data_IF_277047670979
#
_entry.id   IF_277047670979
#
_cell.length_a   1.000
_cell.length_b   1.000
_cell.length_c   1.000
_cell.angle_alpha   90.00
_cell.angle_beta   90.00
_cell.angle_gamma   90.00
#
_symmetry.space_group_name_H-M   'P 1'
#
loop_
_entity.id
_entity.type
_entity.pdbx_description
1 polymer ?
#
# COMPACT_ATOMS: atom_id res chain seq x y z
N UNK A 1 1.93 0.82 0.94
CA UNK A 1 1.09 -0.25 0.58
C UNK A 1 0.84 -0.42 -0.63
N UNK A 2 0.13 -1.56 -0.90
CA UNK A 2 -0.55 -2.13 -2.08
C UNK A 2 -1.31 -1.37 -2.60
N UNK A 3 -1.77 -1.45 -3.94
CA UNK A 3 -2.81 -0.76 -5.03
C UNK A 3 -3.80 -2.11 -5.32
N UNK A 4 -4.97 -1.74 -5.95
CA UNK A 4 -5.64 -2.65 -6.60
C UNK A 4 -4.94 -2.92 -8.12
N UNK A 5 -4.98 -4.34 -8.44
CA UNK A 5 -5.18 -4.45 -10.01
C UNK A 5 -6.42 -4.46 -10.50
N UNK A 6 -6.44 -4.42 -11.84
CA UNK A 6 -7.74 -4.24 -12.22
C UNK A 6 -7.44 -4.35 -13.97
N UNK A 7 -8.25 -5.87 -14.32
CA UNK A 7 -8.17 -6.43 -15.37
C UNK A 7 -9.27 -5.20 -16.15
N UNK A 8 -10.10 -4.34 -15.98
CA UNK A 8 -10.80 -3.35 -16.74
C UNK A 8 -10.38 -2.20 -16.93
N UNK A 9 -10.87 -1.30 -17.75
CA UNK A 9 -10.39 -0.05 -18.23
C UNK A 9 -11.07 0.77 -16.65
N UNK A 10 -10.22 1.29 -15.65
CA UNK A 10 -10.27 2.08 -14.65
C UNK A 10 -11.10 3.60 -14.76
N UNK A 11 -12.14 4.06 -14.15
CA UNK A 11 -12.32 5.13 -14.34
C UNK A 11 -12.25 6.47 -12.96
N UNK A 12 -10.85 6.45 -13.65
CA UNK A 12 -9.60 7.12 -12.60
C UNK A 12 -10.90 9.09 -12.26
N UNK A 13 -11.87 9.34 -13.24
CA UNK A 13 -12.10 9.93 -12.67
C UNK A 13 -13.64 9.96 -12.41
N UNK A 14 -14.09 10.59 -10.72
CA UNK A 14 -15.34 9.78 -10.60
C UNK A 14 -16.25 10.99 -10.60
N UNK A 15 -16.28 12.46 -11.01
CA UNK A 15 -16.99 13.02 -11.13
C UNK A 15 -16.99 13.88 -12.44
N UNK A 16 -16.63 13.53 -13.20
CA UNK A 16 -16.40 13.75 -14.78
C UNK A 16 -17.59 12.86 -15.27
N UNK A 17 -18.31 13.49 -16.34
CA UNK A 17 -19.17 12.57 -17.49
C UNK A 17 -18.15 12.37 -18.13
N UNK A 18 -18.39 11.10 -18.88
CA UNK A 18 -17.17 10.11 -19.67
C UNK A 18 -16.98 10.75 -20.68
N UNK A 19 -14.93 10.71 -20.75
CA UNK A 19 -14.45 10.48 -22.07
C UNK A 19 -13.48 11.65 -22.15
N UNK A 20 -12.30 12.25 -21.46
CA UNK A 20 -10.98 13.07 -21.14
C UNK A 20 -10.27 11.65 -20.92
N UNK A 21 -9.99 11.17 -21.83
CA UNK A 21 -8.54 10.37 -21.63
C UNK A 21 -7.52 11.01 -21.18
N UNK A 22 -6.87 12.25 -21.38
CA UNK A 22 -5.90 12.95 -20.46
C UNK A 22 -6.44 13.40 -19.05
N UNK A 23 -7.94 13.15 -18.18
CA UNK A 23 -8.11 13.48 -17.59
C UNK A 23 -8.16 11.83 -16.51
N UNK A 24 -8.46 10.84 -16.99
CA UNK A 24 -7.81 9.70 -16.63
C UNK A 24 -6.24 9.69 -16.43
N UNK A 25 -5.62 9.80 -17.48
CA UNK A 25 -4.28 10.13 -17.44
C UNK A 25 -3.58 11.00 -15.86
N UNK A 26 -4.35 11.71 -15.76
CA UNK A 26 -3.74 12.88 -14.81
C UNK A 26 -3.88 12.02 -13.36
N UNK A 27 -5.16 11.32 -13.23
CA UNK A 27 -5.36 10.75 -12.18
C UNK A 27 -4.39 9.47 -12.01
N UNK A 28 -4.41 8.63 -13.16
CA UNK A 28 -2.91 7.94 -12.94
C UNK A 28 -1.37 8.42 -12.69
N UNK A 29 -1.17 9.51 -13.27
CA UNK A 29 -0.30 10.15 -12.88
C UNK A 29 -0.14 10.76 -11.23
N UNK A 30 -1.44 11.22 -10.86
CA UNK A 30 -0.97 12.24 -9.46
C UNK A 30 -1.09 10.64 -8.11
N UNK A 31 -1.66 9.13 -8.73
CA UNK A 31 -1.69 8.30 -7.91
C UNK A 31 -0.06 7.78 -8.31
N UNK A 32 0.35 7.38 -9.26
CA UNK A 32 1.57 6.76 -9.18
C UNK A 32 2.57 7.85 -8.27
N UNK A 33 2.63 9.05 -8.25
CA UNK A 33 3.52 10.07 -7.74
C UNK A 33 3.17 9.51 -6.00
N UNK A 34 1.94 9.59 -5.82
CA UNK A 34 1.31 9.53 -4.07
C UNK A 34 2.10 8.15 -3.92
N UNK A 35 2.12 7.25 -4.63
CA UNK A 35 2.77 5.73 -4.27
C UNK A 35 4.11 5.89 -3.93
N UNK A 36 4.72 6.58 -5.20
CA UNK A 36 6.26 6.68 -4.64
C UNK A 36 6.78 7.75 -3.77
N UNK A 37 5.56 9.11 -3.76
CA UNK A 37 6.33 9.83 -2.34
C UNK A 37 6.06 9.21 -1.04
N UNK A 38 4.38 8.84 -0.38
CA UNK A 38 4.40 7.80 0.63
C UNK A 38 5.32 6.41 0.63
N UNK A 39 6.14 6.24 -0.24
CA UNK A 39 6.67 4.95 0.21
C UNK A 39 8.03 5.54 0.28
N UNK A 40 8.62 6.57 -0.07
CA UNK A 40 9.97 7.40 0.42
C UNK A 40 9.93 7.65 1.70
N UNK A 41 8.51 8.25 2.12
CA UNK A 41 8.28 8.41 3.61
C UNK A 41 7.95 7.83 4.53
N UNK A 42 7.81 6.09 4.10
CA UNK A 42 7.64 5.72 4.87
C UNK A 42 9.32 4.39 5.18
N UNK A 43 10.23 4.87 4.22
CA UNK A 43 11.68 4.65 4.34
C UNK A 43 11.76 5.49 5.67
N UNK A 44 11.71 6.96 4.87
CA UNK A 44 12.92 7.80 5.99
C UNK A 44 12.14 8.12 7.26
N UNK A 45 10.90 7.98 7.04
CA UNK A 45 10.03 7.49 8.39
C UNK A 45 10.62 6.47 9.16
N UNK A 46 10.94 5.06 8.85
CA UNK A 46 11.38 3.85 9.54
C UNK A 46 13.04 4.16 10.01
N UNK A 47 13.69 4.92 9.62
CA UNK A 47 14.96 5.36 10.32
C UNK A 47 14.62 6.02 11.16
N UNK A 48 14.03 6.70 11.59
CA UNK A 48 13.72 7.27 13.09
C UNK A 48 13.33 6.19 14.15
N UNK A 49 12.62 5.25 13.56
CA UNK A 49 12.46 3.89 14.53
C UNK A 49 14.08 3.29 15.23
N UNK A 50 14.44 3.52 14.63
CA UNK A 50 16.22 2.80 15.21
C UNK A 50 16.60 3.28 16.46
N UNK A 51 16.72 2.63 17.44
CA UNK A 51 17.05 3.01 18.65
C UNK A 51 17.98 4.14 18.94
N UNK A 52 19.56 4.27 18.02
CA UNK A 52 20.30 5.37 18.50
C UNK A 52 19.45 6.57 18.00
N UNK A 53 18.09 6.40 17.25
CA UNK A 53 17.58 7.82 16.61
C UNK A 53 16.09 7.82 17.63
N UNK A 54 16.50 7.26 18.80
CA UNK A 54 15.15 7.28 19.43
C UNK A 54 14.50 8.67 19.87
N UNK A 55 15.51 9.57 20.17
CA UNK A 55 15.16 11.00 20.48
C UNK A 55 14.32 11.73 19.22
N UNK A 56 14.30 11.28 18.00
CA UNK A 56 13.50 11.84 17.05
C UNK A 56 12.52 10.79 16.81
N UNK A 57 12.43 9.63 17.39
CA UNK A 57 11.11 9.00 16.82
C UNK A 57 9.59 9.38 16.95
N UNK A 58 9.26 10.50 17.34
CA UNK A 58 8.40 11.67 17.23
C UNK A 58 7.96 11.73 15.50
N UNK A 59 9.14 12.21 15.28
CA UNK A 59 9.53 13.17 13.85
C UNK A 59 8.72 11.35 12.76
N UNK A 60 9.74 10.63 13.04
CA UNK A 60 9.28 9.40 12.05
C UNK A 60 7.82 8.77 12.48
N UNK A 61 7.27 8.91 13.79
CA UNK A 61 5.93 8.79 13.58
C UNK A 61 4.89 9.90 12.96
N UNK A 62 5.66 11.23 12.93
CA UNK A 62 4.55 12.01 11.96
C UNK A 62 4.68 11.65 11.27
N UNK A 63 5.67 11.47 10.04
CA UNK A 63 6.43 11.12 8.66
C UNK A 63 5.20 9.83 8.01
N UNK A 64 5.29 8.73 8.80
CA UNK A 64 4.38 7.52 8.89
C UNK A 64 3.30 7.91 9.14
N UNK A 65 2.87 8.82 9.58
CA UNK A 65 1.18 9.12 9.77
C UNK A 65 0.81 9.89 8.27
N UNK A 66 1.41 10.73 7.74
CA UNK A 66 1.68 11.44 6.85
C UNK A 66 1.27 10.69 5.02
N UNK A 67 2.87 9.80 5.53
CA UNK A 67 3.13 8.66 4.33
C UNK A 67 1.43 7.91 4.30
N UNK A 68 0.80 7.75 5.49
CA UNK A 68 -0.23 6.66 5.45
C UNK A 68 -1.81 7.56 4.81
N UNK A 69 -2.04 8.75 5.23
CA UNK A 69 -2.84 9.93 4.81
C UNK A 69 -2.50 9.57 3.85
N UNK A 70 -1.67 9.75 2.31
CA UNK A 70 -1.43 10.01 1.62
C UNK A 70 -1.75 8.32 0.70
N UNK A 71 -1.39 7.61 1.17
CA UNK A 71 -2.04 5.98 0.77
C UNK A 71 -3.66 5.74 1.19
N UNK A 72 -3.68 6.51 1.90
CA UNK A 72 -5.45 6.79 2.57
C UNK A 72 -6.47 6.81 1.36
N UNK A 73 -5.84 9.09 0.82
CA UNK A 73 -6.47 9.39 -0.18
C UNK A 73 -6.52 8.07 -1.17
N UNK A 74 -5.19 7.85 -1.78
CA UNK A 74 -4.88 6.91 -3.03
C UNK A 74 -6.24 5.62 -3.31
N UNK A 75 -6.13 4.85 -1.66
CA UNK A 75 -6.68 3.98 -1.78
C UNK A 75 -8.61 4.03 -1.31
N UNK A 76 -8.85 5.07 -0.89
CA UNK A 76 -10.15 5.53 -1.08
C UNK A 76 -10.66 6.07 -2.36
N UNK A 77 -10.21 7.01 -3.39
CA UNK A 77 -9.89 6.83 -4.48
C UNK A 77 -10.65 5.64 -5.47
N UNK A 78 -9.52 4.25 -5.08
CA UNK A 78 -9.77 3.50 -5.86
C UNK A 78 -10.53 2.35 -4.88
N UNK A 79 -11.39 2.35 -4.30
CA UNK A 79 -12.18 1.92 -3.16
C UNK A 79 -13.80 2.26 -4.04
N UNK A 80 -13.83 3.92 -4.14
CA UNK A 80 -14.88 4.50 -4.90
C UNK A 80 -15.19 4.23 -6.40
N UNK A 81 -14.08 4.07 -7.00
CA UNK A 81 -13.83 4.20 -8.31
C UNK A 81 -14.68 2.33 -8.32
N UNK A 82 -14.09 1.58 -7.56
CA UNK A 82 -14.27 0.26 -7.25
C UNK A 82 -16.18 0.42 -7.39
N UNK A 83 -16.64 0.46 -5.74
CA UNK A 83 -17.78 0.76 -6.10
C UNK A 83 -19.04 1.10 -6.86
N UNK A 84 -18.09 2.49 -8.03
CA UNK A 84 -18.99 3.34 -8.79
C UNK A 84 -19.10 2.10 -9.86
N UNK A 85 -18.44 1.10 -10.33
CA UNK A 85 -18.28 0.43 -11.18
C UNK A 85 -19.25 -0.76 -10.81
N UNK A 86 -19.37 -1.18 -9.34
CA UNK A 86 -20.17 -2.27 -9.08
C UNK A 86 -21.99 -1.91 -8.87
N UNK A 87 -21.96 -0.53 -8.30
CA UNK A 87 -23.45 -0.37 -8.59
C UNK A 87 -23.85 0.32 -10.29
N UNK A 88 -22.98 -0.12 -11.38
CA UNK A 88 -23.51 0.14 -12.27
C UNK A 88 -24.12 -0.98 -13.14
N UNK A 89 -23.33 -1.97 -12.81
CA UNK A 89 -23.52 -3.86 -13.31
C UNK A 89 -24.11 -4.21 -12.54
N UNK A 90 -25.50 -4.91 -13.11
CA UNK A 90 -26.09 -5.91 -12.56
C UNK A 90 -25.72 -7.65 -12.25
N UNK A 91 -24.99 -7.80 -13.40
CA UNK A 91 -24.17 -8.87 -12.93
C UNK A 91 -22.45 -9.07 -12.62
N UNK A 92 -22.12 -9.68 -11.67
CA UNK A 92 -20.65 -9.53 -11.01
C UNK A 92 -19.95 -10.53 -11.51
N UNK A 93 -18.93 -11.11 -12.16
CA UNK A 93 -18.15 -12.00 -11.99
C UNK A 93 -17.09 -12.54 -11.01
N UNK A 94 -16.57 -13.63 -11.41
CA UNK A 94 -15.40 -13.74 -10.15
C UNK A 94 -14.52 -12.85 -10.26
N UNK A 95 -14.29 -11.99 -10.92
CA UNK A 95 -12.92 -11.24 -11.10
C UNK A 95 -13.49 -9.95 -10.16
N UNK A 96 -14.65 -9.23 -10.75
CA UNK A 96 -15.42 -7.84 -10.19
C UNK A 96 -15.12 -8.28 -8.63
N UNK A 97 -15.59 -9.37 -7.87
CA UNK A 97 -15.52 -10.01 -6.39
C UNK A 97 -14.35 -10.28 -5.77
N UNK A 98 -13.22 -10.26 -6.97
CA UNK A 98 -11.73 -10.52 -6.25
C UNK A 98 -11.13 -8.93 -6.19
N UNK A 99 -11.42 -8.22 -7.06
CA UNK A 99 -11.22 -6.88 -7.44
C UNK A 99 -11.64 -5.81 -6.05
N UNK A 100 -13.22 -5.97 -5.94
CA UNK A 100 -13.90 -5.45 -4.75
C UNK A 100 -13.19 -5.90 -3.35
N UNK A 101 -12.46 -7.24 -3.46
CA UNK A 101 -12.14 -7.89 -2.20
C UNK A 101 -10.90 -7.53 -2.05
N UNK A 102 -10.17 -7.38 -3.01
CA UNK A 102 -9.15 -6.79 -2.95
C UNK A 102 -8.92 -4.91 -2.57
N UNK A 103 -9.41 -4.33 -2.92
CA UNK A 103 -10.18 -2.93 -2.57
C UNK A 103 -10.26 -2.81 -1.41
N UNK A 104 -11.59 -3.29 -0.92
CA UNK A 104 -11.35 -3.03 0.90
C UNK A 104 -10.75 -3.57 1.57
N UNK A 105 -9.80 -4.24 1.36
CA UNK A 105 -8.82 -5.05 2.39
C UNK A 105 -7.38 -3.98 2.35
N UNK A 106 -7.37 -3.94 0.96
CA UNK A 106 -6.86 -2.47 0.99
C UNK A 106 -6.77 -1.08 1.93
N UNK A 107 -8.17 -0.55 1.38
CA UNK A 107 -8.57 0.61 2.23
C UNK A 107 -8.67 0.25 3.73
N UNK A 108 -8.95 -0.86 4.67
CA UNK A 108 -9.56 -1.42 5.74
C UNK A 108 -8.19 -0.94 6.45
N UNK A 109 -6.41 -1.66 5.57
CA UNK A 109 -5.60 -1.94 6.30
C UNK A 109 -5.08 -0.57 6.36
N UNK A 110 -5.18 -0.03 5.45
CA UNK A 110 -4.69 1.56 5.55
C UNK A 110 -5.52 2.53 6.80
N UNK A 111 -6.53 2.15 7.19
CA UNK A 111 -7.72 2.82 8.05
C UNK A 111 -6.54 2.23 9.54
N UNK A 112 -6.17 1.25 9.11
CA UNK A 112 -5.73 0.62 10.36
C UNK A 112 -4.32 1.42 10.64
N UNK A 113 -3.45 1.46 9.75
CA UNK A 113 -2.02 1.63 9.81
C UNK A 113 -2.47 3.45 10.10
N UNK A 114 -3.30 4.38 9.87
CA UNK A 114 -3.64 5.44 10.01
C UNK A 114 -4.12 5.41 11.67
N UNK A 115 -4.64 5.04 11.88
CA UNK A 115 -5.66 5.03 13.68
C UNK A 115 -4.45 4.22 13.93
N UNK A 116 -3.52 3.20 13.99
CA UNK A 116 -2.22 2.88 14.45
C UNK A 116 -1.46 3.67 15.06
N UNK A 117 -1.40 4.14 14.16
CA UNK A 117 -0.19 5.49 14.05
C UNK A 117 -0.60 6.82 15.05
N UNK A 118 -1.79 7.20 14.76
CA UNK A 118 -2.69 8.19 15.31
C UNK A 118 -2.65 7.52 17.16
N UNK A 119 -2.73 6.51 17.09
CA UNK A 119 -3.26 5.71 18.89
C UNK A 119 -1.86 5.26 19.60
N UNK A 120 -0.50 5.46 18.54
CA UNK A 120 0.88 4.95 19.01
C UNK A 120 1.53 6.62 19.18
N UNK A 121 0.72 7.22 19.46
CA UNK A 121 1.58 9.03 19.87
C UNK A 121 1.79 9.17 21.54
N UNK A 122 2.43 9.30 21.77
CA UNK A 122 2.43 9.55 23.40
C UNK A 122 1.27 10.19 24.00
N UNK A 123 1.29 10.91 23.42
CA UNK A 123 -0.01 11.95 23.57
C UNK A 123 -1.76 11.79 23.54
N UNK A 124 -1.49 10.46 22.87
CA UNK A 124 -2.89 10.04 23.03
C UNK A 124 -3.03 8.38 24.19
N UNK A 125 -1.79 8.05 24.17
CA UNK A 125 -1.56 7.01 24.93
C UNK A 125 -1.75 5.02 24.78
N UNK A 126 -1.93 5.37 23.52
CA UNK A 126 -2.30 3.31 23.98
C UNK A 126 -1.54 2.63 22.50
N UNK A 127 -0.21 2.33 22.79
CA UNK A 127 0.46 1.41 21.90
C UNK A 127 0.23 -0.02 21.94
N UNK A 128 -0.61 -0.50 23.07
CA UNK A 128 -1.14 -1.71 22.45
C UNK A 128 -2.03 -2.18 22.00
N UNK A 129 -3.03 -0.72 21.24
CA UNK A 129 -3.85 -1.08 20.41
C UNK A 129 -3.31 -0.47 19.08
N UNK A 130 -2.78 0.40 19.19
CA UNK A 130 -1.73 0.99 17.84
C UNK A 130 -1.30 -0.44 17.62
N UNK A 131 0.06 -1.46 18.10
CA UNK A 131 0.23 -2.80 17.93
C UNK A 131 -0.50 -3.61 17.05
N UNK A 132 -2.33 -3.89 17.47
CA UNK A 132 -2.86 -4.40 16.72
C UNK A 132 -3.37 -4.01 15.34
N UNK A 133 -3.14 -3.07 15.67
CA UNK A 133 -4.30 -2.18 14.47
C UNK A 133 -2.84 -2.33 13.13
N UNK A 134 -1.56 -2.55 13.71
CA UNK A 134 -0.82 -2.71 12.89
C UNK A 134 -0.63 -3.74 12.05
N UNK A 135 -0.84 -4.90 13.15
CA UNK A 135 -0.98 -6.58 12.70
C UNK A 135 -1.71 -6.75 11.61
N UNK A 136 -3.06 -6.41 12.79
CA UNK A 136 -4.63 -6.45 11.52
C UNK A 136 -4.36 -6.04 10.09
N UNK A 137 -3.68 -4.35 9.96
CA UNK A 137 -3.33 -3.76 8.97
C UNK A 137 -2.64 -4.58 7.90
N UNK A 138 -1.00 -5.25 8.32
CA UNK A 138 -0.38 -5.96 7.49
C UNK A 138 -1.22 -7.25 6.96
N UNK A 139 -1.70 -7.75 7.48
CA UNK A 139 -2.67 -9.34 7.63
C UNK A 139 -3.50 -8.93 6.33
N UNK A 140 -4.54 -7.05 6.21
CA UNK A 140 -5.16 -7.10 5.42
C UNK A 140 -4.74 -6.62 4.19
N UNK A 141 -3.55 -6.17 4.28
CA UNK A 141 -2.84 -5.89 3.12
C UNK A 141 -1.86 -7.38 2.11
N UNK A 142 -1.51 -8.31 2.92
CA UNK A 142 -0.99 -9.87 2.70
C UNK A 142 -2.24 -10.27 2.14
N UNK A 143 -3.88 -10.18 2.51
CA UNK A 143 -4.74 -10.96 1.98
C UNK A 143 -4.92 -10.32 0.53
N UNK A 144 -4.80 -8.69 0.43
CA UNK A 144 -4.96 -8.14 -0.56
C UNK A 144 -4.27 -7.98 -1.79
N UNK A 145 -2.83 -8.16 -1.14
CA UNK A 145 -1.86 -8.64 -2.69
C UNK A 145 -2.06 -10.09 -2.85
N UNK A 146 -1.88 -10.96 -2.41
CA UNK A 146 -2.34 -12.49 -2.81
C UNK A 146 -4.20 -12.10 -3.61
N UNK A 147 -4.68 -12.03 -3.32
CA UNK A 147 -6.00 -11.58 -4.14
C UNK A 147 -5.34 -10.88 -5.75
N UNK A 148 -4.66 -10.06 -5.68
CA UNK A 148 -4.20 -8.96 -7.23
C UNK A 148 -3.17 -10.35 -7.89
N UNK A 149 -2.81 -11.45 -7.17
CA UNK A 149 -2.15 -12.53 -7.66
C UNK A 149 -2.89 -13.23 -8.45
N UNK A 150 -4.04 -13.58 -8.16
CA UNK A 150 -4.82 -14.39 -9.27
C UNK A 150 -5.89 -12.88 -10.46
N UNK A 151 -5.68 -11.99 -10.26
CA UNK A 151 -5.84 -10.63 -11.17
C UNK A 151 -5.05 -10.74 -12.34
N UNK A 152 -3.50 -11.16 -11.88
CA UNK A 152 -2.68 -11.21 -13.10
C UNK A 152 -2.36 -11.66 -14.21
N UNK A 153 -3.25 -13.01 -14.36
CA UNK A 153 -3.01 -13.83 -15.34
C UNK A 153 -3.56 -14.01 -16.84
N UNK A 154 -3.98 -12.44 -16.93
CA UNK A 154 -4.19 -11.72 -18.30
C UNK A 154 -3.54 -10.80 -18.43
N UNK A 155 -2.10 -10.62 -18.03
CA UNK A 155 -1.53 -9.46 -19.21
C UNK A 155 -1.48 -9.89 -20.56
N UNK A 156 -0.82 -8.15 -20.84
CA UNK A 156 -1.19 -8.43 -22.63
C UNK A 156 0.61 -9.02 -23.10
N UNK A 157 1.18 -8.99 -22.03
CA UNK A 157 2.52 -9.35 -22.60
C UNK A 157 3.54 -10.35 -21.21
N UNK A 158 4.08 -10.94 -21.55
CA UNK A 158 5.47 -11.45 -20.15
C UNK A 158 5.86 -10.48 -19.15
N UNK A 159 6.45 -9.44 -20.08
CA UNK A 159 6.83 -7.73 -19.62
C UNK A 159 5.89 -7.50 -18.43
N UNK A 160 4.90 -7.40 -18.80
CA UNK A 160 3.89 -6.66 -17.74
C UNK A 160 3.22 -7.55 -16.83
N UNK A 161 3.22 -8.96 -17.47
CA UNK A 161 2.93 -10.02 -16.00
C UNK A 161 4.09 -10.11 -15.27
N UNK A 162 5.31 -9.67 -15.24
CA UNK A 162 6.38 -9.58 -14.59
C UNK A 162 6.29 -8.60 -13.58
N UNK A 163 6.28 -7.72 -14.20
CA UNK A 163 6.13 -6.52 -13.30
C UNK A 163 4.86 -6.24 -12.69
N UNK A 164 3.80 -7.05 -12.94
CA UNK A 164 2.53 -7.48 -11.75
C UNK A 164 2.82 -8.28 -10.57
N UNK A 165 3.89 -9.07 -11.26
CA UNK A 165 4.63 -10.33 -10.16
C UNK A 165 5.39 -9.35 -9.00
N UNK A 166 6.30 -8.72 -9.43
CA UNK A 166 7.08 -8.26 -8.71
C UNK A 166 6.47 -7.01 -7.89
N UNK A 167 5.57 -6.33 -8.27
CA UNK A 167 4.66 -5.42 -7.55
C UNK A 167 4.41 -6.62 -6.63
N UNK A 168 3.38 -7.92 -6.44
CA UNK A 168 2.40 -8.16 -5.85
C UNK A 168 3.60 -9.10 -4.78
N UNK A 169 4.66 -9.47 -4.79
CA UNK A 169 5.77 -10.37 -4.42
C UNK A 169 6.64 -8.94 -3.12
N UNK A 170 6.47 -7.88 -3.48
CA UNK A 170 7.28 -6.84 -3.00
C UNK A 170 6.40 -6.69 -1.92
N UNK A 171 5.00 -6.42 -2.54
CA UNK A 171 3.71 -5.72 -1.51
C UNK A 171 3.56 -7.35 -0.27
N UNK A 172 3.47 -8.19 -0.79
CA UNK A 172 2.89 -9.10 0.16
C UNK A 172 4.78 -9.43 1.27
N UNK A 173 5.65 -9.79 1.16
CA UNK A 173 6.70 -10.08 1.81
C UNK A 173 6.71 -8.80 2.41
N UNK A 174 6.66 -7.12 2.08
CA UNK A 174 6.55 -5.92 2.76
C UNK A 174 5.42 -6.40 3.93
N UNK A 175 4.28 -6.45 3.63
CA UNK A 175 3.71 -6.87 4.66
C UNK A 175 3.68 -7.60 5.48
N UNK A 176 4.24 -8.71 5.00
CA UNK A 176 4.77 -9.74 6.30
C UNK A 176 5.83 -9.46 7.17
N UNK A 177 7.19 -8.58 7.01
CA UNK A 177 7.94 -7.77 7.60
C UNK A 177 7.40 -6.59 8.30
N UNK A 178 6.29 -6.27 8.55
CA UNK A 178 5.79 -5.19 9.27
C UNK A 178 4.50 -5.85 10.06
N UNK A 179 4.19 -6.89 9.81
CA UNK A 179 3.15 -7.64 10.82
C UNK A 179 4.39 -8.46 11.51
N UNK A 180 5.47 -9.28 11.37
CA UNK A 180 6.29 -9.66 12.29
C UNK A 180 6.61 -8.74 13.06
N UNK A 181 7.37 -7.69 12.86
CA UNK A 181 8.00 -6.20 13.53
C UNK A 181 6.78 -5.66 14.29
N UNK A 182 5.48 -5.52 14.07
CA UNK A 182 4.29 -5.33 15.41
C UNK A 182 4.00 -6.21 16.50
N UNK A 183 4.89 -7.83 16.49
CA UNK A 183 4.26 -8.62 17.53
C UNK A 183 5.21 -8.29 18.91
N UNK A 184 6.26 -7.92 18.49
CA UNK A 184 6.84 -7.65 19.83
C UNK A 184 6.28 -6.90 20.71
N UNK A 185 5.76 -5.55 20.19
CA UNK A 185 5.40 -4.34 20.82
C UNK A 185 4.76 -4.59 21.89
N UNK A 186 4.18 -6.04 21.39
CA UNK A 186 3.21 -6.53 22.62
C UNK A 186 3.80 -7.35 23.59
N UNK A 187 4.92 -7.77 23.56
CA UNK A 187 5.71 -8.22 24.71
C UNK A 187 6.12 -7.25 25.56
N UNK A 188 6.17 -8.12 27.14
CA UNK A 188 7.04 -7.53 28.04
C UNK A 188 8.48 -8.03 28.35
N UNK A 189 9.45 -7.23 28.30
CA UNK A 189 10.98 -7.54 28.70
C UNK A 189 11.65 -7.10 29.96
N UNK A 190 12.26 -7.72 30.15
CA UNK A 190 12.73 -8.28 31.77
C UNK A 190 14.37 -7.21 31.90
N UNK A 191 14.95 -7.59 30.71
CA UNK A 191 16.09 -6.95 30.32
C UNK A 191 16.09 -6.12 29.43
N UNK A 192 16.46 -4.87 29.24
CA UNK A 192 16.53 -3.33 28.81
C UNK A 192 17.57 -3.89 27.61
N UNK A 193 18.53 -4.77 27.86
CA UNK A 193 19.39 -5.02 26.39
C UNK A 193 18.57 -6.03 25.28
N UNK A 194 18.22 -7.05 26.39
CA UNK A 194 16.88 -7.68 25.16
C UNK A 194 16.36 -7.07 24.28
N UNK A 195 15.13 -5.99 24.81
CA UNK A 195 14.88 -4.60 24.19
C UNK A 195 15.40 -3.84 23.55
N UNK A 196 16.04 -3.09 23.44
CA UNK A 196 17.09 -2.77 22.56
C UNK A 196 17.43 -3.17 20.93
N UNK A 197 17.69 -4.92 21.42
CA UNK A 197 18.31 -6.09 20.51
C UNK A 197 17.29 -5.91 19.52
N UNK A 198 16.10 -6.42 20.50
CA UNK A 198 14.65 -6.61 19.37
C UNK A 198 14.06 -5.50 18.71
N UNK A 199 14.27 -3.85 19.73
CA UNK A 199 13.92 -3.12 18.67
C UNK A 199 14.59 -2.55 17.98
N UNK A 200 16.17 -3.13 18.00
CA UNK A 200 17.10 -2.42 16.71
C UNK A 200 16.32 -3.67 15.41
N UNK A 201 16.12 -5.14 15.33
CA UNK A 201 15.61 -6.00 14.63
C UNK A 201 14.30 -5.60 14.18
N UNK A 202 13.44 -4.65 14.83
CA UNK A 202 12.16 -4.62 14.15
C UNK A 202 12.43 -3.13 13.32
N UNK A 203 13.24 -2.43 13.67
CA UNK A 203 13.52 -1.07 13.09
C UNK A 203 13.93 -1.47 11.62
N UNK A 204 14.69 -2.96 11.45
CA UNK A 204 15.30 -3.29 10.47
C UNK A 204 14.42 -3.64 9.41
N UNK A 205 12.90 -4.43 9.75
CA UNK A 205 11.95 -5.31 9.33
C UNK A 205 11.58 -4.26 8.80
N UNK A 206 10.98 -3.16 9.23
CA UNK A 206 9.96 -1.95 8.81
C UNK A 206 11.11 -1.48 7.88
N UNK A 207 12.04 -0.69 8.06
CA UNK A 207 12.72 -0.67 7.30
C UNK A 207 12.90 -1.26 5.57
N UNK A 208 13.08 -2.54 5.65
CA UNK A 208 12.99 -3.64 4.35
C UNK A 208 11.77 -3.36 4.04
N UNK A 209 10.65 -3.27 4.58
CA UNK A 209 9.32 -3.86 4.35
C UNK A 209 9.12 -2.39 3.41
N UNK A 210 9.43 -1.42 4.48
CA UNK A 210 8.93 -0.19 3.25
C UNK A 210 9.88 0.32 2.40
N UNK A 211 11.26 -0.19 2.06
CA UNK A 211 11.89 -0.56 1.03
C UNK A 211 11.27 -1.37 -0.32
N UNK A 212 10.99 -2.24 0.29
CA UNK A 212 10.08 -3.40 -0.95
C UNK A 212 8.45 -2.94 -0.97
N UNK A 213 8.13 -1.66 -0.46
CA UNK A 213 6.74 -1.19 -0.58
C UNK A 213 7.22 -0.10 -1.92
N UNK A 214 8.23 0.36 -1.51
CA UNK A 214 8.83 1.75 -2.61
C UNK A 214 9.13 0.83 -3.70
N UNK A 215 10.02 -0.18 -3.80
CA UNK A 215 9.85 -0.57 -4.94
C UNK A 215 8.54 -1.53 -5.80
N UNK A 216 7.96 -1.89 -5.03
CA UNK A 216 6.48 -2.48 -5.93
C UNK A 216 5.39 -1.01 -6.20
N UNK A 217 5.63 0.17 -5.59
CA UNK A 217 5.28 1.46 -6.60
C UNK A 217 6.10 1.46 -7.51
N UNK A 218 7.34 1.44 -7.57
CA UNK A 218 8.08 2.04 -8.82
C UNK A 218 7.80 0.24 -9.91
N UNK A 219 7.62 -0.50 -9.81
CA UNK A 219 7.54 -1.98 -11.08
C UNK A 219 5.85 -1.06 -11.80
N UNK A 220 5.35 -1.01 -10.33
CA UNK A 220 3.56 -0.68 -10.49
C UNK A 220 3.60 0.43 -11.82
N UNK A 221 4.20 1.36 -11.24
CA UNK A 221 3.93 2.52 -12.31
C UNK A 221 5.25 2.55 -13.34
N UNK A 222 6.39 1.46 -13.76
CA UNK A 222 6.57 1.34 -14.42
C UNK A 222 5.50 0.33 -15.83
N UNK A 223 4.84 -0.29 -15.39
CA UNK A 223 4.11 -0.94 -15.59
C UNK A 223 3.22 -0.32 -16.08
N UNK A 224 2.31 0.51 -15.78
CA UNK A 224 1.60 1.80 -16.21
C UNK A 224 2.05 2.61 -17.46
N UNK A 225 3.04 3.01 -17.31
CA UNK A 225 4.05 3.91 -18.31
C UNK A 225 4.47 2.34 -20.17
N UNK A 226 4.29 1.35 -19.34
CA UNK A 226 4.46 0.68 -20.58
C UNK A 226 3.12 0.12 -21.15
N UNK A 227 2.23 -0.29 -20.21
CA UNK A 227 1.02 -0.01 -21.14
C UNK A 227 0.37 1.00 -21.96
N UNK A 228 0.71 2.28 -21.01
CA UNK A 228 0.16 3.88 -22.03
C UNK A 228 0.96 3.74 -23.10
N UNK A 229 2.85 3.56 -23.25
CA UNK A 229 3.15 3.91 -24.11
C UNK A 229 3.15 2.95 -25.41
N UNK A 230 2.38 1.62 -25.25
CA UNK A 230 2.23 0.43 -26.33
C UNK A 230 0.70 0.84 -26.91
N UNK A 231 -0.08 1.60 -26.39
CA UNK A 231 -1.30 2.19 -26.44
C UNK A 231 -1.38 3.23 -27.54
N UNK A 232 0.15 3.74 -27.29
CA UNK A 232 0.03 4.81 -28.09
C UNK A 232 0.38 4.77 -29.66
N UNK A 233 0.92 3.55 -29.03
CA UNK A 233 2.06 3.06 -30.28
C UNK A 233 0.74 2.40 -31.42
N UNK A 234 0.14 1.96 -31.08
CA UNK A 234 -1.58 0.97 -31.53
C UNK A 234 -2.15 1.79 -31.83
N UNK A 235 -2.27 3.35 -31.27
CA UNK A 235 -2.85 4.08 -32.38
C UNK A 235 -2.49 4.81 -33.62
N UNK A 236 -1.43 4.97 -33.48
CA UNK A 236 -0.04 5.45 -34.43
C UNK A 236 -0.12 4.45 -35.96
N UNK A 237 -0.17 3.14 -35.35
CA UNK A 237 -0.08 2.19 -36.39
C UNK A 237 -1.33 2.07 -37.04
#
# INVERSE_FOLDING_TARGET
MPHVFSNRRRIMNLTANKKELASQFRWETINAIAYKVGGALFVIGSYFFFPDQAQYAHIGGGIFLIASLIYLVVNVHDMAEIRRYWKNHTAHNRQDKLEYFAGATYMLGTLCFVLGRVLGFEAVGYPLVSAWLFIIGSLLFVFGASTNVFLIIRAESVELLQLMNLTSITFIVGSVLYAIASVPYLWAFESQVDHLLILNFLAWQYMIGSLLFLLGGVFNYWRAYLLMQRKIENIAA
#
